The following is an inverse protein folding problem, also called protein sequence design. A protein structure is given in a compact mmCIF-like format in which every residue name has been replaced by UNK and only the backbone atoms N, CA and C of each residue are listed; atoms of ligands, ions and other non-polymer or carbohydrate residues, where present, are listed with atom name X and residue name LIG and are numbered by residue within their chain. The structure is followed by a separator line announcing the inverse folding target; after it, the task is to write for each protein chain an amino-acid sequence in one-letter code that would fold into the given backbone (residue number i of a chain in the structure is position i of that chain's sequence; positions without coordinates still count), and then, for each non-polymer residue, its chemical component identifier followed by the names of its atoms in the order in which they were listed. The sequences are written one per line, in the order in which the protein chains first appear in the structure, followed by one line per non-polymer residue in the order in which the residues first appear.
data_IF_906207587776
#
_entry.id   IF_906207587776
#
_cell.length_a   1.000
_cell.length_b   1.000
_cell.length_c   1.000
_cell.angle_alpha   90.00
_cell.angle_beta   90.00
_cell.angle_gamma   90.00
#
_symmetry.space_group_name_H-M   'P 1'
#
loop_
_entity.id
_entity.type
_entity.pdbx_description
1 polymer ?
#
# COMPACT_ATOMS: atom_id res chain seq x y z
N UNK A 1 18.00 11.85 54.44
CA UNK A 1 17.14 11.31 53.63
C UNK A 1 17.55 12.06 52.14
N UNK A 2 18.01 11.55 51.68
CA UNK A 2 19.19 10.43 51.21
C UNK A 2 20.08 10.90 49.60
N UNK A 3 20.70 11.33 49.28
CA UNK A 3 21.80 11.80 48.08
C UNK A 3 21.70 10.20 47.41
N UNK A 4 20.96 9.87 46.50
CA UNK A 4 21.15 8.91 45.87
C UNK A 4 20.87 8.82 44.77
N UNK A 5 20.04 9.76 43.78
CA UNK A 5 19.46 9.85 42.41
C UNK A 5 20.56 10.65 41.52
N UNK A 6 21.75 11.12 41.62
CA UNK A 6 22.52 11.55 40.87
C UNK A 6 24.18 11.05 40.79
N UNK A 7 24.41 9.68 40.95
CA UNK A 7 25.76 8.88 40.60
C UNK A 7 25.15 8.06 39.38
N UNK A 8 26.26 8.68 38.23
CA UNK A 8 26.30 7.91 36.71
C UNK A 8 26.42 6.25 37.20
N UNK A 9 25.79 6.07 36.49
CA UNK A 9 25.53 4.21 36.39
C UNK A 9 26.50 3.60 35.50
N UNK A 10 26.89 2.60 35.60
CA UNK A 10 27.56 2.00 34.84
C UNK A 10 28.18 1.45 33.31
N UNK A 11 27.04 2.32 32.75
CA UNK A 11 26.49 2.15 31.35
C UNK A 11 26.32 3.47 31.09
N UNK A 12 27.13 4.82 31.79
CA UNK A 12 27.09 6.23 31.95
C UNK A 12 28.04 6.42 30.72
N UNK A 13 28.04 7.05 29.60
CA UNK A 13 29.50 7.05 29.04
C UNK A 13 29.55 8.40 29.07
N UNK A 14 31.58 8.70 29.72
CA UNK A 14 32.29 9.20 30.38
C UNK A 14 32.83 10.00 29.12
N UNK A 15 32.75 11.29 28.85
CA UNK A 15 33.70 11.69 27.64
C UNK A 15 34.73 11.76 28.72
N UNK A 16 36.24 10.88 28.54
CA UNK A 16 37.21 11.40 29.05
C UNK A 16 38.25 11.54 27.52
N UNK A 17 38.90 12.76 27.85
CA UNK A 17 40.14 13.01 27.26
C UNK A 17 41.29 13.88 28.61
N UNK A 18 42.11 13.17 28.77
CA UNK A 18 43.31 13.47 29.48
C UNK A 18 43.63 15.23 29.46
N UNK A 19 43.00 16.14 30.82
CA UNK A 19 43.05 17.03 31.53
C UNK A 19 42.16 17.29 32.55
N UNK A 20 42.32 17.59 33.81
CA UNK A 20 41.06 18.57 34.27
C UNK A 20 39.51 18.30 34.32
N UNK A 21 38.82 17.38 34.95
CA UNK A 21 37.26 17.74 34.51
C UNK A 21 36.99 19.13 35.07
N UNK A 22 36.11 19.71 33.85
CA UNK A 22 35.38 20.59 34.25
C UNK A 22 34.32 20.65 35.37
N UNK A 23 34.14 21.35 36.11
CA UNK A 23 33.11 21.37 37.51
C UNK A 23 31.63 21.24 36.99
N UNK A 24 31.59 21.41 35.55
CA UNK A 24 30.12 21.20 34.70
C UNK A 24 30.51 20.17 33.81
N UNK A 25 31.40 19.52 33.83
CA UNK A 25 31.28 18.19 32.60
C UNK A 25 29.99 17.39 33.11
N UNK A 26 29.10 17.37 31.69
CA UNK A 26 27.79 17.28 31.71
C UNK A 26 27.78 15.52 31.04
N UNK A 27 27.26 15.04 32.45
CA UNK A 27 27.44 13.63 31.99
C UNK A 27 26.30 13.33 31.09
N UNK A 28 26.44 12.84 29.63
CA UNK A 28 26.00 12.82 28.91
C UNK A 28 24.75 11.83 28.86
N UNK A 29 24.84 10.82 29.91
CA UNK A 29 23.81 9.78 29.83
C UNK A 29 22.32 9.97 30.81
N UNK A 30 21.42 8.80 30.58
CA UNK A 30 20.45 9.09 30.97
C UNK A 30 19.59 9.67 29.93
N UNK A 31 18.42 10.44 30.46
CA UNK A 31 17.23 11.06 29.85
C UNK A 31 17.63 12.14 29.48
N UNK A 32 18.30 12.88 30.45
CA UNK A 32 18.65 14.22 29.70
C UNK A 32 19.86 14.36 28.84
N UNK A 33 20.20 13.20 28.86
CA UNK A 33 21.11 12.91 27.55
C UNK A 33 20.68 12.44 26.40
N UNK A 34 19.55 11.79 26.66
CA UNK A 34 18.53 11.66 24.95
C UNK A 34 17.92 12.62 25.01
N UNK A 35 17.68 13.32 25.68
CA UNK A 35 16.74 14.72 25.26
C UNK A 35 17.52 16.15 24.50
N UNK A 36 18.92 16.42 25.09
CA UNK A 36 20.20 16.74 24.48
C UNK A 36 20.00 16.00 22.91
N UNK A 37 20.15 14.84 22.97
CA UNK A 37 20.94 14.57 21.53
C UNK A 37 19.31 14.35 20.11
N UNK A 38 18.20 14.09 21.12
CA UNK A 38 17.40 14.40 20.26
C UNK A 38 17.09 16.10 19.41
N UNK A 39 17.43 16.83 19.96
CA UNK A 39 17.30 18.36 19.76
C UNK A 39 19.00 18.60 19.06
N UNK A 40 19.39 17.32 18.37
CA UNK A 40 20.53 17.49 17.60
C UNK A 40 20.35 18.41 16.40
N UNK A 41 21.09 19.42 15.66
CA UNK A 41 20.74 19.45 14.30
C UNK A 41 21.39 17.81 13.31
N UNK A 42 22.23 16.91 13.84
CA UNK A 42 22.52 16.07 12.84
C UNK A 42 21.26 15.04 12.73
N UNK A 43 20.90 14.15 12.13
CA UNK A 43 19.54 13.61 11.80
C UNK A 43 19.95 12.11 12.34
N UNK A 44 21.54 11.69 12.21
CA UNK A 44 21.76 10.19 12.89
C UNK A 44 21.91 10.63 14.12
N UNK A 45 22.46 11.45 15.07
CA UNK A 45 22.27 11.66 16.47
C UNK A 45 20.93 11.48 16.86
N UNK A 46 19.88 11.97 16.25
CA UNK A 46 18.64 12.13 16.54
C UNK A 46 18.09 10.44 16.51
N UNK A 47 18.66 9.79 15.57
CA UNK A 47 17.89 8.22 14.93
C UNK A 47 19.12 7.05 16.62
N UNK A 48 20.01 7.84 16.56
CA UNK A 48 20.80 6.66 17.69
C UNK A 48 20.05 6.80 18.76
N UNK A 49 19.41 8.45 19.67
CA UNK A 49 19.26 8.74 20.35
C UNK A 49 17.71 7.96 20.90
N UNK A 50 16.76 8.01 19.83
CA UNK A 50 15.72 6.98 19.88
C UNK A 50 15.79 5.46 20.09
N UNK A 51 16.81 4.81 19.67
CA UNK A 51 17.49 3.57 19.97
C UNK A 51 18.14 3.35 21.67
N UNK A 52 18.62 4.70 22.33
CA UNK A 52 19.02 4.40 23.54
C UNK A 52 17.27 4.78 24.16
N UNK A 53 16.59 5.98 23.93
CA UNK A 53 15.61 5.77 24.22
C UNK A 53 14.75 4.47 25.11
N UNK A 54 14.55 3.74 24.17
CA UNK A 54 13.59 2.25 24.67
C UNK A 54 14.50 1.66 25.81
N UNK A 55 15.92 2.44 26.39
CA UNK A 55 16.30 1.41 27.49
C UNK A 55 15.55 2.01 29.01
N UNK A 56 14.77 3.46 28.85
CA UNK A 56 14.67 4.19 29.78
C UNK A 56 12.79 4.16 30.50
N UNK A 57 12.21 2.38 29.94
CA UNK A 57 10.95 2.77 30.64
C UNK A 57 9.82 3.68 29.79
N UNK A 58 9.25 4.44 30.63
CA UNK A 58 7.60 5.15 30.02
C UNK A 58 8.61 6.88 29.77
N UNK A 59 9.25 7.07 30.32
CA UNK A 59 10.41 8.28 30.28
C UNK A 59 10.80 8.66 28.74
N UNK A 60 11.72 6.97 28.27
CA UNK A 60 11.73 7.00 26.84
C UNK A 60 10.54 7.28 25.89
N UNK A 61 10.05 6.37 26.10
CA UNK A 61 8.53 6.11 25.41
C UNK A 61 7.93 7.25 25.13
N UNK A 62 7.96 8.36 26.03
CA UNK A 62 7.08 9.60 26.10
C UNK A 62 8.21 10.49 25.17
N UNK A 63 9.73 10.27 24.36
CA UNK A 63 10.51 10.70 23.89
C UNK A 63 10.59 10.54 22.08
N UNK A 64 9.71 9.26 22.37
CA UNK A 64 9.94 8.27 21.26
C UNK A 64 8.42 8.92 20.50
N UNK A 65 7.88 9.00 21.03
CA UNK A 65 5.88 9.15 20.73
C UNK A 65 6.65 10.73 20.29
N UNK A 66 7.44 11.48 20.90
CA UNK A 66 7.51 12.98 20.66
C UNK A 66 8.00 13.09 19.50
N UNK A 67 9.27 12.20 19.31
CA UNK A 67 9.62 12.03 17.97
C UNK A 67 8.65 11.93 16.57
N UNK A 68 7.63 11.06 16.60
CA UNK A 68 6.81 11.35 15.38
C UNK A 68 6.51 13.16 15.32
N UNK A 69 6.78 13.81 16.00
CA UNK A 69 6.72 14.93 15.32
C UNK A 69 7.84 15.60 14.57
N UNK A 70 9.43 15.28 14.70
CA UNK A 70 10.31 15.54 14.29
C UNK A 70 10.31 15.99 12.97
N UNK A 71 10.97 17.01 12.54
CA UNK A 71 11.49 17.58 11.35
C UNK A 71 11.75 16.98 10.17
N UNK A 72 12.24 15.91 10.75
CA UNK A 72 12.65 14.73 9.66
C UNK A 72 12.12 13.17 9.43
N UNK A 73 11.63 13.35 8.38
CA UNK A 73 11.00 11.69 8.07
C UNK A 73 11.68 10.53 8.57
N UNK A 74 12.94 10.66 8.23
CA UNK A 74 13.71 9.39 8.77
C UNK A 74 13.55 8.93 10.18
N UNK A 75 13.17 10.19 11.13
CA UNK A 75 13.61 10.21 12.64
C UNK A 75 12.14 10.26 12.77
N UNK A 76 11.36 10.45 12.24
CA UNK A 76 9.79 9.91 12.57
C UNK A 76 9.23 8.57 11.86
N UNK A 77 10.14 8.11 10.83
CA UNK A 77 9.96 6.82 10.44
C UNK A 77 10.63 5.61 11.35
N UNK A 78 12.12 6.29 12.34
CA UNK A 78 12.60 5.12 13.23
C UNK A 78 11.29 5.31 14.39
N UNK A 79 11.25 6.58 15.02
CA UNK A 79 10.18 6.45 15.99
C UNK A 79 8.96 5.83 15.62
N UNK A 80 8.06 5.64 14.24
CA UNK A 80 7.30 4.90 13.89
C UNK A 80 7.48 3.53 14.27
N UNK A 81 9.02 3.33 13.66
CA UNK A 81 8.84 1.67 13.55
C UNK A 81 9.64 1.25 14.99
N UNK A 82 9.64 2.17 16.26
CA UNK A 82 10.07 1.84 17.51
C UNK A 82 8.66 1.22 18.54
N UNK A 83 7.58 1.99 17.74
CA UNK A 83 6.02 2.22 18.96
C UNK A 83 5.06 1.40 17.80
N UNK A 84 5.30 1.12 16.27
CA UNK A 84 4.37 0.21 15.81
C UNK A 84 3.68 -0.93 16.41
N UNK A 85 4.82 -2.00 17.21
CA UNK A 85 4.43 -3.34 17.62
C UNK A 85 3.98 -2.83 19.11
N UNK A 86 3.90 -1.96 19.45
CA UNK A 86 3.31 -1.83 20.78
C UNK A 86 2.56 -1.68 21.31
N UNK A 87 1.64 -2.62 22.03
CA UNK A 87 0.04 -2.30 22.69
C UNK A 87 -0.12 -1.58 23.82
N UNK A 88 -0.23 0.07 23.28
CA UNK A 88 -0.48 0.60 24.06
C UNK A 88 -1.38 1.50 23.37
N UNK A 89 -2.62 1.74 24.28
CA UNK A 89 -3.81 2.55 24.11
C UNK A 89 -3.48 4.04 23.57
N UNK A 90 -2.34 4.85 23.92
CA UNK A 90 -1.67 6.49 24.05
C UNK A 90 -1.58 6.40 22.62
N UNK A 91 -0.51 5.21 21.93
CA UNK A 91 0.32 5.43 20.96
C UNK A 91 -0.59 4.62 20.02
N UNK A 92 -1.72 3.81 19.29
CA UNK A 92 -2.59 3.45 18.78
C UNK A 92 -3.20 4.67 17.90
N UNK A 93 -3.83 5.64 18.50
CA UNK A 93 -4.25 6.82 17.90
C UNK A 93 -3.30 8.01 17.23
N UNK A 94 -2.07 7.67 17.50
CA UNK A 94 -1.20 9.10 17.48
C UNK A 94 -0.41 8.31 15.86
N UNK A 95 -0.21 6.81 15.83
CA UNK A 95 0.39 6.62 14.91
C UNK A 95 -0.29 6.63 13.24
N UNK A 96 -1.24 6.53 13.69
CA UNK A 96 -1.90 6.97 12.08
C UNK A 96 -1.77 8.55 11.62
N UNK A 97 -1.83 9.10 12.80
CA UNK A 97 -2.02 10.89 12.06
C UNK A 97 -0.36 10.96 11.39
N UNK A 98 0.96 9.74 12.33
CA UNK A 98 1.97 9.66 12.06
C UNK A 98 2.75 8.80 10.64
N UNK A 99 1.79 8.14 9.33
CA UNK A 99 1.88 7.51 8.79
C UNK A 99 3.28 8.28 7.92
N UNK A 100 4.49 8.22 7.29
CA UNK A 100 5.05 8.87 6.30
C UNK A 100 4.08 8.95 4.94
N UNK A 101 4.24 10.20 4.45
CA UNK A 101 3.16 10.39 2.89
C UNK A 101 4.39 10.33 2.09
N UNK A 102 3.70 10.48 0.73
CA UNK A 102 4.55 10.40 -0.37
C UNK A 102 4.06 11.63 -1.23
N UNK A 103 4.45 12.31 -1.91
CA UNK A 103 3.02 13.38 -3.04
C UNK A 103 3.63 12.70 -4.45
N UNK A 104 2.16 12.87 -5.22
CA UNK A 104 1.68 12.88 -6.44
C UNK A 104 0.81 13.26 -6.97
N UNK A 105 1.07 13.26 -8.16
CA UNK A 105 -0.02 13.90 -9.20
C UNK A 105 -1.07 13.29 -9.72
N UNK A 106 -2.46 13.63 -9.40
CA UNK A 106 -3.66 13.49 -9.52
C UNK A 106 -4.39 13.59 -11.57
N UNK A 107 -4.37 13.01 -11.99
CA UNK A 107 -4.62 13.54 -13.89
C UNK A 107 -6.07 12.92 -13.90
N UNK A 108 -6.33 13.85 -14.10
CA UNK A 108 -7.87 13.68 -15.29
C UNK A 108 -7.86 13.99 -16.97
N UNK A 109 -8.39 13.23 -17.63
CA UNK A 109 -8.98 13.64 -18.88
C UNK A 109 -9.86 13.70 -19.75
N UNK A 110 -10.26 14.44 -20.36
CA UNK A 110 -11.38 15.04 -20.89
C UNK A 110 -11.85 13.41 -22.00
N UNK A 111 -12.97 13.61 -22.48
CA UNK A 111 -13.26 12.18 -23.28
C UNK A 111 -12.71 11.77 -24.21
N UNK A 112 -11.55 12.82 -25.24
CA UNK A 112 -10.61 12.70 -25.93
C UNK A 112 -9.57 11.98 -25.50
N UNK A 113 -9.27 11.82 -23.99
CA UNK A 113 -7.95 11.30 -23.49
C UNK A 113 -7.07 12.84 -23.11
N UNK A 114 -7.63 14.08 -23.41
CA UNK A 114 -6.39 15.01 -23.30
C UNK A 114 -6.35 15.43 -21.77
N UNK A 115 -5.71 15.24 -21.32
CA UNK A 115 -4.91 15.70 -20.09
C UNK A 115 -6.16 17.25 -19.19
N UNK A 116 -7.07 16.82 -18.78
CA UNK A 116 -7.78 18.30 -18.10
C UNK A 116 -7.68 18.99 -16.91
N UNK A 117 -6.98 17.87 -16.43
CA UNK A 117 -6.72 18.60 -15.08
C UNK A 117 -5.14 17.92 -14.38
N UNK A 118 -4.18 18.15 -13.44
CA UNK A 118 -3.04 17.68 -12.62
C UNK A 118 -2.89 18.35 -11.44
N UNK A 119 -3.75 17.73 -10.40
CA UNK A 119 -3.70 18.58 -9.09
C UNK A 119 -2.74 17.37 -8.52
N UNK A 120 -1.77 18.30 -7.21
CA UNK A 120 -0.83 17.51 -6.56
C UNK A 120 -1.57 17.16 -5.16
N UNK A 121 -1.43 16.06 -5.07
CA UNK A 121 -1.57 15.18 -3.46
C UNK A 121 -1.21 15.00 -2.98
N UNK A 122 -1.37 14.13 -1.98
CA UNK A 122 -0.24 12.84 -1.24
C UNK A 122 -1.19 11.86 -0.34
N UNK A 123 -0.22 10.69 -0.49
CA UNK A 123 -1.23 9.82 0.47
C UNK A 123 -0.35 9.30 2.02
N UNK A 124 -0.90 8.55 2.86
CA UNK A 124 -0.37 8.28 3.74
C UNK A 124 0.34 6.62 3.73
N UNK A 125 1.18 6.51 4.32
CA UNK A 125 1.74 4.83 4.03
C UNK A 125 2.54 4.35 5.05
N UNK A 126 2.39 3.10 5.47
CA UNK A 126 3.64 2.14 6.16
C UNK A 126 4.61 1.47 5.01
N UNK A 127 5.80 1.41 5.41
CA UNK A 127 6.46 0.64 4.61
C UNK A 127 6.75 -0.67 5.34
N UNK A 128 6.74 -2.03 4.90
CA UNK A 128 7.00 -3.62 5.38
C UNK A 128 8.41 -3.45 4.18
N UNK A 129 9.04 -4.32 5.47
CA UNK A 129 10.44 -4.58 5.15
C UNK A 129 10.74 -5.90 4.70
N UNK A 130 10.56 -6.68 3.94
CA UNK A 130 10.69 -7.97 3.56
C UNK A 130 12.23 -8.33 3.51
N UNK A 131 13.12 -8.03 3.75
CA UNK A 131 14.81 -7.69 3.93
C UNK A 131 15.29 -7.50 2.98
N UNK A 132 16.61 -7.41 2.58
CA UNK A 132 17.48 -6.92 1.65
C UNK A 132 17.14 -5.93 0.94
N UNK A 133 16.67 -4.67 1.67
CA UNK A 133 16.07 -3.69 0.94
C UNK A 133 14.98 -3.68 -0.12
N UNK A 134 14.13 -4.63 0.19
CA UNK A 134 12.94 -5.01 -0.56
C UNK A 134 11.92 -4.42 1.06
N UNK A 135 11.27 -3.78 0.01
CA UNK A 135 9.70 -2.86 0.93
C UNK A 135 8.36 -2.89 0.06
N UNK A 136 7.81 -3.50 0.76
CA UNK A 136 6.32 -3.23 0.47
C UNK A 136 5.46 -1.92 0.81
N UNK A 137 5.15 -1.05 -0.10
CA UNK A 137 4.65 0.04 0.76
C UNK A 137 3.11 -0.16 0.46
N UNK A 138 2.44 0.39 1.61
CA UNK A 138 1.04 -0.65 2.08
C UNK A 138 0.38 1.32 2.25
N UNK A 139 -0.43 1.91 1.66
CA UNK A 139 -1.25 2.57 1.58
C UNK A 139 -2.51 2.58 2.20
N UNK A 140 -2.40 3.58 3.27
CA UNK A 140 -3.70 4.31 3.77
C UNK A 140 -4.33 4.76 3.38
N UNK A 141 -6.13 3.59 2.86
CA UNK A 141 -7.40 4.00 2.58
C UNK A 141 -8.40 4.18 3.53
N UNK A 142 -8.73 5.72 3.62
CA UNK A 142 -9.92 5.67 4.60
C UNK A 142 -10.79 5.25 4.26
N UNK A 143 -11.96 4.27 5.09
CA UNK A 143 -12.92 4.06 4.86
C UNK A 143 -14.11 4.80 4.27
N UNK A 144 -15.18 4.27 3.77
CA UNK A 144 -16.17 5.07 3.22
C UNK A 144 -17.35 4.34 2.46
N UNK A 145 -18.01 4.92 1.92
CA UNK A 145 -19.45 4.24 1.16
C UNK A 145 -19.45 4.92 -0.25
N UNK A 146 -19.77 3.71 -1.42
CA UNK A 146 -19.72 3.92 -2.71
C UNK A 146 -20.68 3.35 -3.84
N UNK A 147 -21.02 3.59 -5.16
CA UNK A 147 -21.81 2.96 -5.55
C UNK A 147 -20.67 1.40 -6.61
N UNK A 148 -21.24 0.65 -5.73
CA UNK A 148 -20.11 -0.89 -6.91
C UNK A 148 -20.76 -1.36 -7.95
N UNK A 149 -20.20 -1.23 -9.17
CA UNK A 149 -20.88 -1.94 -10.31
C UNK A 149 -20.87 -0.56 -11.18
N UNK A 150 -21.78 -0.74 -12.31
CA UNK A 150 -21.93 0.22 -13.48
C UNK A 150 -23.30 0.31 -13.10
N UNK A 151 -23.34 2.15 -13.74
CA UNK A 151 -24.64 2.20 -14.17
C UNK A 151 -25.37 1.92 -15.78
N UNK A 152 -26.37 2.22 -16.09
CA UNK A 152 -26.63 1.28 -17.51
C UNK A 152 -26.47 1.93 -18.55
N UNK A 153 -25.61 3.30 -18.27
CA UNK A 153 -25.34 4.08 -19.22
C UNK A 153 -23.93 4.09 -19.74
N UNK A 154 -23.27 3.40 -19.09
CA UNK A 154 -21.91 3.22 -18.99
C UNK A 154 -21.52 2.14 -20.42
N UNK A 155 -20.63 2.47 -21.30
CA UNK A 155 -20.40 2.66 -22.24
C UNK A 155 -19.43 0.81 -21.79
N UNK A 156 -20.21 0.00 -22.87
CA UNK A 156 -19.34 -1.16 -22.56
C UNK A 156 -19.55 -2.27 -21.48
N UNK A 157 -20.52 -1.73 -20.83
CA UNK A 157 -20.94 -2.50 -19.40
C UNK A 157 -20.73 -4.21 -19.68
N UNK A 158 -20.82 -4.80 -18.54
CA UNK A 158 -21.32 -6.49 -18.61
C UNK A 158 -22.27 -6.36 -17.90
N UNK A 159 -23.60 -7.89 -17.93
CA UNK A 159 -24.45 -7.46 -17.25
C UNK A 159 -23.87 -8.46 -16.31
N UNK A 160 -22.82 -8.64 -15.44
CA UNK A 160 -21.98 -8.84 -14.43
C UNK A 160 -21.54 -8.07 -13.35
N UNK A 161 -21.80 -6.75 -13.96
CA UNK A 161 -21.70 -5.37 -13.16
C UNK A 161 -22.67 -4.74 -11.89
N UNK A 162 -23.77 -5.58 -12.78
CA UNK A 162 -25.01 -5.11 -12.26
C UNK A 162 -25.92 -6.17 -10.86
N UNK A 163 -26.93 -5.90 -10.42
CA UNK A 163 -27.43 -4.31 -10.48
C UNK A 163 -26.06 -3.45 -9.68
N UNK A 164 -26.05 -2.16 -10.08
CA UNK A 164 -25.17 -1.14 -9.01
C UNK A 164 -25.83 -1.27 -7.59
N UNK A 165 -25.22 -1.49 -6.74
CA UNK A 165 -25.28 -1.24 -5.40
C UNK A 165 -24.58 0.00 -4.84
N UNK A 166 -24.79 -0.01 -3.33
CA UNK A 166 -24.19 0.36 -2.05
C UNK A 166 -23.15 -0.28 -1.43
N UNK A 167 -21.86 0.15 -1.43
CA UNK A 167 -21.17 -0.50 -0.51
C UNK A 167 -20.31 0.36 0.66
N UNK A 168 -20.53 -0.41 1.61
CA UNK A 168 -18.86 0.49 3.03
C UNK A 168 -18.38 -0.38 2.93
N UNK A 169 -17.08 0.43 3.10
CA UNK A 169 -15.73 -0.39 3.44
C UNK A 169 -15.04 0.40 4.36
N UNK A 170 -14.74 -0.63 5.34
CA UNK A 170 -13.76 -0.03 6.44
C UNK A 170 -12.23 0.78 6.43
N UNK A 171 -11.79 1.07 6.97
CA UNK A 171 -9.86 1.21 6.57
C UNK A 171 -9.68 0.46 6.49
N UNK A 172 -8.31 0.28 5.33
CA UNK A 172 -7.64 -0.93 5.04
C UNK A 172 -6.06 -0.42 4.13
N UNK A 173 -5.50 -1.31 4.41
CA UNK A 173 -4.18 -0.87 3.74
C UNK A 173 -3.48 -1.95 2.13
N UNK A 174 -3.64 -1.32 1.43
CA UNK A 174 -3.34 -2.18 -0.05
C UNK A 174 -2.20 -1.43 -0.28
N UNK A 175 -1.18 -2.78 -0.71
CA UNK A 175 0.28 -2.15 -1.54
C UNK A 175 -0.13 -1.12 -2.68
N UNK A 176 1.11 -0.16 -2.26
CA UNK A 176 0.71 1.16 -3.30
C UNK A 176 1.06 0.75 -5.19
N UNK A 177 1.13 -0.40 -4.94
CA UNK A 177 1.59 -1.48 -6.57
C UNK A 177 0.60 -3.12 -6.34
N UNK A 178 0.64 -3.41 -7.57
CA UNK A 178 0.65 -4.97 -7.70
C UNK A 178 2.09 -5.74 -7.33
N UNK A 179 2.06 -6.68 -6.91
CA UNK A 179 3.00 -7.08 -6.20
C UNK A 179 4.07 -7.20 -7.23
N UNK A 180 5.67 -6.74 -7.15
CA UNK A 180 6.45 -7.40 -7.44
C UNK A 180 7.34 -8.59 -7.98
N UNK A 181 8.20 -8.71 -8.84
CA UNK A 181 8.75 -9.95 -9.04
C UNK A 181 10.20 -9.84 -7.96
N UNK A 182 10.31 -8.37 -7.29
CA UNK A 182 11.39 -8.55 -6.30
C UNK A 182 11.05 -8.83 -4.69
N UNK A 183 9.34 -8.54 -4.59
CA UNK A 183 8.74 -8.37 -3.35
C UNK A 183 8.52 -9.83 -3.56
N UNK A 184 7.95 -10.78 -4.46
CA UNK A 184 7.36 -11.90 -4.41
C UNK A 184 8.50 -12.98 -4.35
N UNK A 185 9.93 -12.38 -4.72
CA UNK A 185 11.09 -13.40 -4.84
C UNK A 185 11.30 -13.28 -3.16
N UNK A 186 11.40 -12.40 -2.53
CA UNK A 186 11.71 -12.17 -1.31
C UNK A 186 10.75 -12.72 0.11
N UNK A 187 10.11 -13.00 -0.45
CA UNK A 187 8.68 -14.23 0.41
C UNK A 187 8.84 -15.67 0.16
N UNK A 188 8.83 -15.82 -1.37
CA UNK A 188 8.25 -17.12 -2.14
C UNK A 188 10.02 -17.94 -2.49
N UNK A 189 11.04 -17.22 -2.55
CA UNK A 189 12.08 -18.11 -3.16
C UNK A 189 12.00 -18.35 -4.74
N UNK A 190 11.36 -18.02 -5.17
CA UNK A 190 11.56 -17.81 -6.87
C UNK A 190 10.78 -16.81 -7.45
N UNK A 191 11.05 -17.21 -8.64
CA UNK A 191 10.34 -15.94 -9.90
C UNK A 191 10.06 -16.80 -10.99
N UNK A 192 9.19 -16.92 -11.32
CA UNK A 192 8.05 -17.61 -12.51
C UNK A 192 7.66 -16.86 -13.66
N UNK A 193 7.46 -15.40 -13.20
CA UNK A 193 7.34 -14.76 -14.61
C UNK A 193 7.66 -14.73 -15.85
N UNK A 194 6.70 -14.48 -16.84
CA UNK A 194 7.74 -14.36 -18.54
C UNK A 194 8.28 -13.52 -18.52
N UNK A 195 8.00 -12.13 -18.23
CA UNK A 195 8.59 -10.56 -18.72
C UNK A 195 9.69 -9.94 -17.31
N UNK A 196 10.53 -10.69 -17.02
CA UNK A 196 12.19 -10.50 -15.87
C UNK A 196 11.95 -8.93 -15.86
N UNK A 197 12.26 -8.89 -14.51
CA UNK A 197 12.75 -7.49 -14.22
C UNK A 197 11.98 -7.22 -12.59
N UNK A 198 12.76 -6.77 -11.67
CA UNK A 198 12.41 -6.93 -9.83
C UNK A 198 11.70 -5.69 -10.24
N UNK A 199 11.20 -4.85 -10.74
CA UNK A 199 10.03 -3.50 -10.18
C UNK A 199 9.16 -3.91 -11.27
N UNK A 200 9.10 -4.88 -12.00
CA UNK A 200 7.76 -5.14 -12.94
C UNK A 200 6.94 -6.29 -11.91
N UNK A 201 5.63 -6.00 -11.99
CA UNK A 201 4.92 -7.20 -11.28
C UNK A 201 4.69 -8.13 -11.16
N UNK A 202 4.60 -9.40 -10.49
CA UNK A 202 4.84 -10.67 -10.44
C UNK A 202 3.61 -10.94 -11.48
N UNK A 203 3.58 -12.16 -12.37
CA UNK A 203 2.95 -12.33 -13.56
C UNK A 203 2.68 -13.89 -13.31
N UNK A 204 1.93 -14.77 -14.26
CA UNK A 204 1.55 -16.10 -14.12
C UNK A 204 1.93 -16.72 -12.78
N UNK A 205 0.82 -15.86 -12.19
CA UNK A 205 0.53 -16.60 -10.60
C UNK A 205 -0.88 -16.67 -10.51
N UNK A 206 -1.11 -18.24 -9.78
CA UNK A 206 -2.55 -18.87 -9.75
C UNK A 206 -2.66 -18.01 -8.13
N UNK A 207 -4.08 -17.83 -7.93
CA UNK A 207 -5.31 -17.56 -7.17
C UNK A 207 -4.88 -17.87 -5.60
N UNK A 208 -4.24 -19.46 -5.85
CA UNK A 208 -3.60 -20.82 -4.63
C UNK A 208 -2.23 -19.93 -3.94
N UNK A 209 -1.42 -19.70 -5.55
CA UNK A 209 -0.45 -18.83 -4.94
C UNK A 209 -0.55 -17.40 -4.43
N UNK A 210 -1.28 -16.67 -4.72
CA UNK A 210 -1.60 -15.31 -4.26
C UNK A 210 -1.91 -15.69 -3.00
N UNK A 211 -2.32 -16.18 -2.20
CA UNK A 211 -3.41 -16.83 -1.34
C UNK A 211 -2.00 -17.14 -0.56
N UNK A 212 -1.07 -17.92 -0.71
CA UNK A 212 0.35 -18.75 -0.27
C UNK A 212 0.92 -17.17 0.42
N UNK A 213 1.13 -16.67 -0.75
CA UNK A 213 2.20 -15.39 -0.75
C UNK A 213 1.43 -14.56 0.06
N UNK A 214 0.65 -14.70 0.85
CA UNK A 214 -0.26 -13.30 1.69
C UNK A 214 -0.10 -14.17 3.28
N UNK A 215 -0.20 -15.86 3.24
CA UNK A 215 -0.05 -16.45 4.74
C UNK A 215 1.67 -16.44 4.96
N UNK A 216 1.84 -16.46 4.20
CA UNK A 216 3.59 -17.06 4.48
C UNK A 216 4.48 -14.93 4.79
N UNK A 217 3.70 -14.00 4.03
CA UNK A 217 3.81 -12.72 4.83
C UNK A 217 3.40 -12.57 5.85
N UNK A 218 2.14 -12.79 6.19
CA UNK A 218 1.77 -12.72 7.36
C UNK A 218 2.36 -13.17 8.85
N UNK A 219 2.56 -14.48 8.36
CA UNK A 219 3.77 -15.48 9.45
C UNK A 219 4.96 -14.82 9.64
N UNK A 220 5.50 -14.02 8.76
CA UNK A 220 6.78 -13.04 8.63
C UNK A 220 6.77 -12.29 9.48
N UNK A 221 6.05 -11.63 8.93
CA UNK A 221 5.88 -9.66 9.87
C UNK A 221 4.39 -10.05 11.19
N UNK A 222 3.99 -10.40 11.60
CA UNK A 222 2.74 -11.23 12.57
C UNK A 222 1.96 -10.08 12.43
N UNK A 223 1.72 -9.02 11.03
CA UNK A 223 0.53 -8.95 11.09
C UNK A 223 -0.66 -9.77 9.76
N UNK A 224 -1.62 -9.41 9.79
CA UNK A 224 -2.38 -10.30 8.40
C UNK A 224 -2.63 -9.34 7.38
N UNK A 225 -2.06 -10.44 6.35
CA UNK A 225 -2.39 -10.28 5.03
C UNK A 225 -3.12 -11.08 4.33
N UNK A 226 -3.93 -10.33 3.05
CA UNK A 226 -4.34 -11.26 2.63
C UNK A 226 -4.91 -10.40 0.86
N UNK A 227 -5.53 -10.82 -0.04
CA UNK A 227 -5.86 -10.58 -1.20
C UNK A 227 -7.47 -9.43 -1.03
N UNK A 228 -7.19 -8.46 -1.57
CA UNK A 228 -8.79 -7.14 -1.26
C UNK A 228 -9.77 -8.35 -1.84
N UNK A 229 -10.69 -7.89 -0.76
CA UNK A 229 -12.18 -8.31 -1.51
C UNK A 229 -11.95 -7.58 -3.19
N UNK A 230 -13.73 -8.21 -3.65
CA UNK A 230 -13.94 -7.52 -4.89
C UNK A 230 -14.00 -5.97 -4.48
N UNK A 231 -15.15 -5.71 -4.30
CA UNK A 231 -15.79 -4.81 -3.46
C UNK A 231 -14.11 -3.74 -2.30
N UNK A 232 -13.56 -4.32 -1.98
CA UNK A 232 -12.60 -2.58 -1.36
C UNK A 232 -11.53 -2.19 -2.99
N UNK A 233 -11.09 -3.38 -3.97
CA UNK A 233 -10.45 -3.45 -5.13
C UNK A 233 -11.20 -2.18 -5.70
N UNK A 234 -12.60 -2.19 -6.08
CA UNK A 234 -13.19 -1.56 -6.81
C UNK A 234 -13.38 0.08 -6.09
N UNK A 235 -13.70 -0.30 -4.84
CA UNK A 235 -13.25 1.30 -4.03
C UNK A 235 -12.20 1.77 -3.94
N UNK A 236 -11.19 1.13 -3.68
CA UNK A 236 -9.61 1.88 -4.22
C UNK A 236 -9.51 1.75 -5.73
N UNK A 237 -10.00 1.50 -6.53
CA UNK A 237 -9.47 1.68 -8.17
C UNK A 237 -9.94 3.33 -8.12
N UNK A 238 -11.59 3.76 -7.96
CA UNK A 238 -12.21 4.64 -7.98
C UNK A 238 -11.56 5.69 -7.40
N UNK A 239 -11.62 5.45 -6.42
CA UNK A 239 -10.66 6.46 -5.28
C UNK A 239 -11.49 7.84 -5.76
N UNK A 240 -13.09 7.40 -5.25
CA UNK A 240 -13.92 8.65 -5.06
C UNK A 240 -14.38 8.67 -6.77
N UNK A 241 -13.88 8.02 -7.57
CA UNK A 241 -14.94 8.88 -8.70
C UNK A 241 -15.83 7.40 -9.01
N UNK A 242 -16.73 7.84 -10.22
CA UNK A 242 -17.94 7.69 -10.72
C UNK A 242 -17.90 7.12 -11.99
N UNK A 243 -17.07 7.39 -12.80
CA UNK A 243 -16.46 7.17 -14.32
C UNK A 243 -15.90 5.57 -14.44
N UNK A 244 -15.68 5.07 -15.78
CA UNK A 244 -15.40 4.19 -16.34
C UNK A 244 -13.72 3.91 -15.89
N UNK A 245 -13.41 4.82 -15.97
CA UNK A 245 -11.19 4.84 -14.85
C UNK A 245 -11.53 5.94 -13.94
N UNK A 246 -10.52 6.03 -13.28
CA UNK A 246 -10.03 6.70 -12.38
C UNK A 246 -9.67 8.45 -13.09
N UNK A 247 -9.36 8.36 -14.19
CA UNK A 247 -8.96 9.04 -15.16
C UNK A 247 -9.81 9.69 -15.77
N UNK A 248 -11.40 9.55 -15.56
CA UNK A 248 -12.39 10.06 -16.39
C UNK A 248 -13.23 9.10 -17.08
N UNK A 249 -13.81 9.50 -18.46
CA UNK A 249 -14.43 8.67 -19.04
C UNK A 249 -13.50 7.61 -20.24
N UNK A 250 -12.69 8.52 -20.56
CA UNK A 250 -11.75 7.44 -21.30
C UNK A 250 -10.18 7.05 -20.41
N UNK A 251 -9.27 6.42 -21.01
CA UNK A 251 -7.89 6.09 -21.08
C UNK A 251 -6.95 5.87 -22.45
N UNK A 252 -5.88 6.27 -22.38
CA UNK A 252 -4.39 6.84 -23.73
C UNK A 252 -3.88 5.35 -22.82
N UNK A 253 -2.96 4.95 -23.90
CA UNK A 253 -1.79 4.52 -24.30
C UNK A 253 -0.12 4.96 -22.84
N UNK A 254 -0.82 6.46 -22.97
CA UNK A 254 0.18 7.24 -21.93
C UNK A 254 -0.18 7.13 -20.44
N UNK A 255 -1.23 6.97 -19.96
CA UNK A 255 -1.98 7.06 -18.62
C UNK A 255 -1.95 5.15 -17.93
N UNK A 256 -1.85 4.36 -19.11
CA UNK A 256 -2.35 2.69 -18.79
C UNK A 256 -1.50 1.77 -19.65
N UNK A 257 -1.09 0.94 -19.20
CA UNK A 257 -0.09 -0.26 -19.99
C UNK A 257 -1.44 -0.92 -20.11
N UNK A 258 -1.94 -1.09 -21.39
CA UNK A 258 -3.28 -2.20 -21.98
C UNK A 258 -3.08 -2.16 -23.63
N UNK A 259 -3.66 -3.01 -24.36
CA UNK A 259 -3.65 -3.58 -26.18
C UNK A 259 -4.04 -2.26 -26.61
N UNK A 260 -2.98 -1.32 -26.10
CA UNK A 260 -2.93 0.48 -26.85
C UNK A 260 -3.31 0.64 -28.12
N UNK A 261 -3.30 -0.07 -29.15
CA UNK A 261 -3.76 0.20 -30.23
C UNK A 261 -5.36 -0.07 -30.38
N UNK A 262 -6.38 -0.43 -29.60
CA UNK A 262 -7.47 -0.06 -29.83
C UNK A 262 -8.08 0.70 -28.26
N UNK A 263 -8.96 1.54 -29.14
CA UNK A 263 -9.44 2.98 -28.06
C UNK A 263 -10.38 2.12 -27.04
N UNK A 264 -10.86 3.24 -26.33
CA UNK A 264 -12.10 3.47 -25.82
C UNK A 264 -13.25 4.79 -25.95
N UNK A 265 -13.91 4.56 -25.95
CA UNK A 265 -14.92 6.61 -26.47
C UNK A 265 -14.04 6.70 -27.42
N UNK A 266 -13.85 7.86 -27.16
CA UNK A 266 -13.03 8.63 -28.59
C UNK A 266 -11.03 9.21 -28.27
N UNK A 267 -11.10 8.32 -27.44
CA UNK A 267 -9.77 8.38 -27.04
C UNK A 267 -9.02 7.70 -28.33
N UNK A 268 -7.56 8.38 -28.50
CA UNK A 268 -6.29 8.20 -29.45
C UNK A 268 -6.21 6.58 -29.27
N UNK A 269 -5.40 6.09 -30.41
CA UNK A 269 -4.40 4.99 -30.47
C UNK A 269 -3.41 5.49 -29.87
N UNK A 270 -2.38 4.64 -29.42
CA UNK A 270 -1.03 4.42 -29.01
C UNK A 270 -0.27 3.33 -29.07
N UNK A 271 0.79 3.19 -28.41
CA UNK A 271 1.84 2.22 -27.88
C UNK A 271 1.31 0.97 -27.58
N UNK A 272 1.12 0.01 -28.17
CA UNK A 272 0.77 -1.54 -27.67
C UNK A 272 2.11 -1.80 -27.30
N UNK A 273 2.40 -2.15 -25.96
CA UNK A 273 3.90 -2.66 -25.56
C UNK A 273 3.94 -4.10 -25.39
N UNK A 274 3.16 -4.42 -25.54
CA UNK A 274 2.92 -6.58 -26.03
C UNK A 274 4.03 -6.89 -24.40
N UNK A 275 3.80 -6.48 -23.13
CA UNK A 275 4.36 -7.13 -22.36
C UNK A 275 3.71 -5.98 -20.86
N UNK A 276 4.24 -6.59 -19.70
CA UNK A 276 4.31 -5.76 -18.64
C UNK A 276 5.20 -4.45 -18.27
N UNK A 277 4.92 -3.73 -17.93
CA UNK A 277 5.77 -2.11 -17.42
C UNK A 277 5.93 -2.23 -15.85
N UNK A 278 7.44 -1.76 -15.85
CA UNK A 278 7.97 -1.26 -14.05
C UNK A 278 6.11 -1.15 -13.30
N UNK A 279 6.40 -1.18 -12.10
CA UNK A 279 5.18 -0.79 -11.43
C UNK A 279 5.49 0.86 -11.45
N UNK A 280 4.20 1.84 -11.21
CA UNK A 280 4.33 2.47 -10.93
C UNK A 280 4.55 3.51 -12.48
N UNK A 281 5.00 3.40 -13.19
CA UNK A 281 5.17 3.93 -14.68
C UNK A 281 4.15 4.76 -14.95
N UNK A 282 3.40 5.04 -14.32
CA UNK A 282 2.03 5.76 -14.91
C UNK A 282 1.22 6.52 -13.43
N UNK A 283 0.42 7.51 -14.08
CA UNK A 283 -0.06 8.26 -12.49
C UNK A 283 -0.69 7.41 -12.13
N UNK A 284 -0.98 7.46 -10.10
CA UNK A 284 -1.77 7.12 -9.97
C UNK A 284 -2.87 7.48 -9.61
N UNK A 285 -3.90 6.82 -9.13
CA UNK A 285 -5.33 7.33 -8.67
C UNK A 285 -5.39 8.43 -7.59
N UNK A 286 -6.32 9.39 -7.40
CA UNK A 286 -6.46 10.27 -5.91
C UNK A 286 -6.08 9.43 -4.63
N UNK A 287 -5.99 8.00 -4.80
CA UNK A 287 -5.91 7.20 -3.32
C UNK A 287 -4.29 7.19 -3.12
N UNK A 288 -3.50 7.66 -4.16
CA UNK A 288 -1.84 7.11 -4.30
C UNK A 288 -1.67 5.31 -5.07
N UNK A 289 -2.86 4.71 -5.07
CA UNK A 289 -2.25 3.79 -6.03
C UNK A 289 -2.16 3.83 -7.18
N UNK A 290 -1.12 2.64 -7.65
CA UNK A 290 -0.90 2.85 -9.15
C UNK A 290 -1.26 1.79 -9.78
N UNK A 291 -1.19 1.58 -11.18
CA UNK A 291 -1.63 0.14 -12.10
C UNK A 291 -3.03 -0.52 -11.23
N UNK A 292 -3.61 0.53 -11.18
CA UNK A 292 -5.33 0.12 -10.78
C UNK A 292 -5.85 -0.06 -12.15
N UNK A 293 -5.23 0.43 -13.47
CA UNK A 293 -6.06 -0.04 -14.92
C UNK A 293 -4.84 -0.65 -15.62
N UNK A 294 -5.09 -1.81 -15.89
CA UNK A 294 -4.09 -2.29 -16.95
C UNK A 294 -3.06 -2.85 -16.50
N UNK A 295 -2.01 -3.51 -16.80
CA UNK A 295 -0.42 -4.09 -16.45
C UNK A 295 -0.55 -5.20 -16.38
N UNK A 296 -1.41 -6.00 -15.21
CA UNK A 296 -1.82 -7.71 -14.67
C UNK A 296 -2.88 -6.97 -13.92
N UNK A 297 -3.80 -8.17 -14.22
CA UNK A 297 -5.43 -8.30 -13.42
C UNK A 297 -4.46 -8.86 -12.35
N UNK A 298 -5.59 -8.51 -11.00
CA UNK A 298 -5.44 -8.73 -9.68
C UNK A 298 -6.45 -9.85 -9.42
N UNK A 299 -5.85 -11.01 -8.66
CA UNK A 299 -7.08 -11.46 -8.04
C UNK A 299 -7.17 -10.94 -6.80
N UNK A 300 -8.80 -10.81 -6.77
CA UNK A 300 -9.71 -10.85 -5.40
C UNK A 300 -9.80 -11.92 -4.73
N UNK A 301 -10.45 -12.01 -3.52
CA UNK A 301 -10.53 -12.85 -2.40
C UNK A 301 -11.82 -13.49 -2.85
N UNK A 302 -12.85 -12.82 -3.66
CA UNK A 302 -14.06 -13.55 -3.93
C UNK A 302 -14.17 -14.60 -4.61
N UNK A 303 -15.04 -15.21 -4.52
CA UNK A 303 -15.55 -16.34 -5.56
C UNK A 303 -16.18 -15.74 -6.58
N UNK A 304 -16.46 -16.07 -8.20
CA UNK A 304 -17.30 -15.68 -9.45
C UNK A 304 -18.91 -15.69 -9.05
N UNK A 305 -19.37 -14.69 -9.36
CA UNK A 305 -20.81 -14.79 -9.72
C UNK A 305 -21.43 -14.01 -10.74
N UNK A 306 -22.45 -14.61 -11.22
CA UNK A 306 -22.64 -13.71 -12.49
C UNK A 306 -23.14 -12.22 -12.18
N UNK A 307 -23.72 -11.55 -10.88
CA UNK A 307 -24.23 -10.42 -10.97
C UNK A 307 -23.64 -9.99 -9.32
N UNK A 308 -24.68 -8.50 -9.12
CA UNK A 308 -24.43 -8.34 -7.42
C UNK A 308 -25.59 -8.83 -6.77
N UNK A 309 -26.57 -9.55 -7.29
CA UNK A 309 -27.82 -10.26 -6.49
C UNK A 309 -27.31 -10.70 -5.38
N UNK A 310 -27.90 -10.03 -4.19
CA UNK A 310 -27.61 -11.00 -2.53
C UNK A 310 -25.56 -10.77 -2.45
N UNK A 311 -25.02 -9.65 -2.76
CA UNK A 311 -23.85 -9.48 -2.58
C UNK A 311 -23.70 -8.52 -1.62
N UNK A 312 -22.55 -8.60 -0.76
CA UNK A 312 -22.36 -8.18 0.82
C UNK A 312 -22.09 -6.88 0.81
N UNK A 313 -22.48 -6.16 1.18
CA UNK A 313 -22.53 -4.57 1.28
C UNK A 313 -21.41 -3.73 2.20
N UNK A 314 -21.09 -4.61 2.62
CA UNK A 314 -19.96 -4.10 4.36
C UNK A 314 -18.36 -4.22 3.78
N UNK A 315 -18.64 -4.83 2.50
CA UNK A 315 -16.83 -4.32 1.62
C UNK A 315 -16.35 -6.06 1.93
N UNK A 316 -16.92 -6.99 2.90
CA UNK A 316 -16.39 -8.27 3.22
C UNK A 316 -15.98 -9.18 2.02
N UNK A 317 -15.72 -10.09 1.62
CA UNK A 317 -15.47 -11.34 0.39
C UNK A 317 -16.70 -11.86 0.12
N UNK A 318 -17.31 -11.97 -1.15
CA UNK A 318 -18.00 -12.72 -1.39
C UNK A 318 -17.69 -14.49 -1.59
N UNK A 319 -17.92 -15.03 -0.10
CA UNK A 319 -17.34 -16.59 -0.52
C UNK A 319 -19.00 -17.22 0.13
N UNK A 320 -19.26 -18.14 -1.26
CA UNK A 320 -20.10 -19.26 -0.92
C UNK A 320 -19.83 -20.48 -0.43
N UNK A 321 -18.21 -21.16 -0.41
CA UNK A 321 -17.57 -22.57 -0.40
C UNK A 321 -18.00 -23.08 -1.69
N UNK A 322 -18.68 -22.69 -3.24
CA UNK A 322 -18.91 -23.64 -3.44
C UNK A 322 -18.35 -23.44 -5.11
N UNK A 323 -17.03 -22.79 -5.04
CA UNK A 323 -15.96 -22.62 -6.24
C UNK A 323 -14.41 -22.35 -5.59
N UNK A 324 -13.69 -23.23 -6.25
CA UNK A 324 -11.94 -22.70 -6.11
C UNK A 324 -11.53 -21.73 -6.68
N UNK A 325 -12.73 -21.07 -7.87
CA UNK A 325 -11.91 -19.92 -8.55
C UNK A 325 -12.35 -18.71 -7.54
N UNK A 326 -11.27 -17.79 -8.16
CA UNK A 326 -11.63 -16.35 -7.78
C UNK A 326 -11.46 -15.71 -8.86
N UNK A 327 -12.20 -14.41 -8.52
CA UNK A 327 -12.55 -13.57 -9.56
C UNK A 327 -10.84 -12.93 -9.78
N UNK A 328 -10.88 -11.93 -10.93
CA UNK A 328 -9.99 -11.09 -11.02
C UNK A 328 -10.60 -9.69 -11.83
N UNK A 329 -9.42 -8.16 -11.60
CA UNK A 329 -10.05 -7.14 -11.37
C UNK A 329 -8.48 -6.11 -12.17
N UNK A 330 -8.78 -5.52 -12.89
CA UNK A 330 -8.13 -4.43 -13.85
C UNK A 330 -7.79 -4.60 -15.29
N UNK A 331 -7.64 -5.95 -15.67
CA UNK A 331 -7.42 -6.05 -16.96
C UNK A 331 -5.86 -5.60 -16.92
N UNK A 332 -5.12 -6.05 -18.14
CA UNK A 332 -3.53 -6.47 -18.24
C UNK A 332 -3.12 -5.58 -19.00
N UNK A 333 -2.09 -5.75 -19.57
CA UNK A 333 -1.12 -4.92 -20.88
C UNK A 333 -1.86 -5.63 -22.21
N UNK A 334 -2.04 -6.93 -22.42
CA UNK A 334 -2.88 -7.48 -23.44
C UNK A 334 -4.62 -7.33 -23.46
N UNK A 335 -5.08 -7.05 -22.62
CA UNK A 335 -6.39 -6.67 -22.91
C UNK A 335 -6.88 -5.38 -23.29
N UNK A 336 -8.08 -5.46 -23.91
CA UNK A 336 -8.55 -4.64 -24.75
C UNK A 336 -8.97 -3.05 -23.49
N UNK A 337 -9.14 -2.15 -23.62
CA UNK A 337 -9.09 -1.09 -22.73
C UNK A 337 -10.75 -0.82 -21.77
N UNK A 338 -11.78 -1.68 -22.44
CA UNK A 338 -13.32 -2.17 -21.69
C UNK A 338 -13.20 -2.83 -20.75
N UNK A 339 -11.47 -3.49 -20.89
CA UNK A 339 -11.82 -4.41 -19.85
C UNK A 339 -10.92 -4.24 -18.10
N UNK A 340 -10.46 -2.56 -18.87
CA UNK A 340 -9.53 -2.34 -18.05
C UNK A 340 -10.32 -1.25 -16.78
N UNK A 341 -11.90 -0.99 -16.98
CA UNK A 341 -12.76 -0.07 -16.42
C UNK A 341 -12.62 -0.74 -14.97
N UNK A 342 -13.12 0.03 -14.38
CA UNK A 342 -13.39 0.24 -12.51
C UNK A 342 -13.72 -1.07 -12.16
N UNK A 343 -15.54 -0.90 -12.90
CA UNK A 343 -16.31 -1.60 -12.78
C UNK A 343 -16.27 -3.36 -13.38
N UNK A 344 -15.42 -3.10 -14.01
CA UNK A 344 -15.42 -4.86 -15.51
C UNK A 344 -14.85 -6.33 -14.13
N UNK A 345 -15.45 -7.01 -14.51
CA UNK A 345 -14.82 -8.54 -13.49
C UNK A 345 -14.80 -9.66 -14.66
N UNK A 346 -13.48 -9.85 -14.72
CA UNK A 346 -12.87 -11.25 -15.29
C UNK A 346 -13.41 -13.11 -14.30
N UNK A 347 -14.37 -13.81 -14.53
CA UNK A 347 -14.22 -14.51 -13.94
C UNK A 347 -13.41 -15.37 -14.96
N UNK A 348 -12.77 -16.11 -14.34
CA UNK A 348 -11.62 -17.19 -14.82
C UNK A 348 -11.95 -18.63 -15.12
N UNK A 349 -12.57 -19.12 -15.81
CA UNK A 349 -12.36 -20.25 -16.35
C UNK A 349 -11.82 -21.34 -16.22
N UNK A 350 -11.46 -22.80 -16.11
CA UNK A 350 -10.60 -23.23 -16.10
C UNK A 350 -9.71 -23.57 -17.31
N UNK A 351 -9.84 -23.09 -18.15
CA UNK A 351 -9.18 -23.14 -19.43
C UNK A 351 -8.38 -22.02 -20.24
N UNK A 352 -8.55 -20.37 -19.09
CA UNK A 352 -7.46 -19.26 -19.95
C UNK A 352 -6.28 -19.41 -19.02
N UNK A 353 -5.44 -19.81 -20.18
CA UNK A 353 -4.15 -20.19 -20.43
C UNK A 353 -3.16 -19.18 -20.75
N UNK A 354 -3.52 -18.02 -20.30
CA UNK A 354 -2.89 -16.87 -20.47
C UNK A 354 -2.29 -16.49 -19.55
N UNK A 355 -1.17 -17.28 -18.78
CA UNK A 355 -0.29 -17.14 -17.50
C UNK A 355 0.29 -15.45 -17.20
N UNK A 356 0.98 -15.20 -18.30
CA UNK A 356 1.65 -14.08 -18.08
C UNK A 356 0.81 -12.75 -18.06
N UNK A 357 -0.39 -12.53 -17.33
CA UNK A 357 -1.32 -11.08 -17.47
C UNK A 357 -2.18 -11.61 -16.05
N UNK A 358 -1.86 -12.72 -15.34
CA UNK A 358 -2.30 -12.81 -13.78
C UNK A 358 -1.18 -12.43 -12.80
N UNK A 359 -1.80 -11.18 -11.79
CA UNK A 359 -0.98 -11.01 -10.78
C UNK A 359 -1.78 -10.55 -9.68
N UNK A 360 -1.45 -9.83 -8.93
CA UNK A 360 -1.83 -9.32 -7.32
C UNK A 360 -1.56 -8.32 -6.75
N UNK A 361 -2.26 -7.84 -5.85
CA UNK A 361 -2.16 -6.50 -5.10
C UNK A 361 -2.65 -7.45 -3.24
N UNK A 362 -1.82 -7.44 -2.03
CA UNK A 362 -1.85 -7.85 -1.16
C UNK A 362 -2.41 -6.82 -0.29
N UNK A 363 -2.96 -6.91 0.93
CA UNK A 363 -4.01 -6.01 1.63
C UNK A 363 -3.60 -6.06 3.14
N UNK A 364 -2.71 -5.32 3.87
CA UNK A 364 -2.70 -5.29 5.26
C UNK A 364 -3.94 -5.12 5.95
N UNK A 365 -4.69 -5.93 6.53
CA UNK A 365 -5.93 -5.29 7.73
C UNK A 365 -5.40 -5.16 9.06
N UNK A 366 -5.83 -3.81 9.25
CA UNK A 366 -4.78 -2.52 10.11
C UNK A 366 -4.96 -3.85 11.79
N UNK A 367 -3.61 -3.65 11.81
CA UNK A 367 -2.95 -4.19 13.32
C UNK A 367 -3.80 -3.43 14.42
N UNK A 368 -4.46 -2.56 14.03
CA UNK A 368 -5.05 -1.40 14.89
C UNK A 368 -6.36 -1.15 15.72
N UNK A 369 -7.05 -2.14 15.12
CA UNK A 369 -8.41 -2.10 15.25
C UNK A 369 -8.44 -3.47 16.53
N UNK A 370 -7.92 -4.03 17.43
CA UNK A 370 -8.21 -4.71 18.18
C UNK A 370 -8.18 -4.39 19.28
#
# INVERSE_FOLDING_TARGET
MSDHQNKPREYDAVLGGQSSIPVNAAVLGGIPGVKSRLASPAIEVRIAALSEAQKYGEAGLDLIIQALHDESMQVKFVAYSLLKDRDDLRIKPQLQDYLPTFDFDVITVDAYGKENSRNKSFARFFPEDLGNSIVLEMVYIPGGTFMMGSPDSESQRDYSESPQHRVTVPTFYPGKYPITQAQWEAVMGNNRSGFKGEKRPVENVSSNQAVEFCKKLSQTTGKIYRLLSEAEWEYACRAGTTTPFHFGETITPKLVNYEGNVTYANAPKGLDRKQTTDVGSFPPNAFGLYDMHGNVWEWCSDEPHHNYNGAPTDGSSWETGASNHRLLRGGSWGDLPRNCRSAFRLNPHASVDDKYIFGFRVLCVAAWTS
#
